data_IF_859309960548
#
_entry.id   IF_859309960548
#
_cell.length_a   1.000
_cell.length_b   1.000
_cell.length_c   1.000
_cell.angle_alpha   90.00
_cell.angle_beta   90.00
_cell.angle_gamma   90.00
#
_symmetry.space_group_name_H-M   'P 1'
#
loop_
_entity.id
_entity.type
_entity.pdbx_description
1 polymer ?
#
# COMPACT_ATOMS: atom_id res chain seq x y z
N UNK A 1 -31.65 -13.30 -6.67
CA UNK A 1 -31.60 -13.51 -8.40
C UNK A 1 -30.65 -14.02 -9.41
N UNK A 2 -30.49 -15.34 -9.81
CA UNK A 2 -29.35 -15.99 -9.66
C UNK A 2 -28.46 -15.29 -11.64
N UNK A 3 -27.70 -14.87 -11.55
CA UNK A 3 -26.70 -14.43 -12.32
C UNK A 3 -26.96 -15.18 -13.47
N UNK A 4 -27.42 -15.08 -14.33
CA UNK A 4 -27.35 -15.69 -16.15
C UNK A 4 -26.38 -16.37 -16.38
N UNK A 5 -25.27 -16.83 -15.98
CA UNK A 5 -23.80 -17.18 -16.54
C UNK A 5 -23.33 -17.28 -17.90
N UNK A 6 -24.69 -17.92 -18.60
CA UNK A 6 -24.78 -18.25 -19.69
C UNK A 6 -24.62 -16.93 -20.68
N UNK A 7 -25.03 -16.15 -20.34
CA UNK A 7 -24.45 -14.75 -20.73
C UNK A 7 -22.80 -14.74 -20.73
N UNK A 8 -22.19 -14.97 -19.90
CA UNK A 8 -20.70 -14.66 -19.63
C UNK A 8 -19.77 -15.47 -20.73
N UNK A 9 -20.70 -16.73 -21.32
CA UNK A 9 -19.74 -17.52 -21.47
C UNK A 9 -19.67 -16.94 -23.46
N UNK A 10 -20.49 -16.51 -23.59
CA UNK A 10 -20.78 -15.53 -25.14
C UNK A 10 -19.78 -13.94 -25.18
N UNK A 11 -18.99 -13.55 -24.02
CA UNK A 11 -18.07 -13.09 -24.34
C UNK A 11 -16.97 -12.81 -25.14
N UNK A 12 -16.17 -12.85 -25.91
CA UNK A 12 -15.04 -13.41 -26.20
C UNK A 12 -13.60 -12.66 -25.16
N UNK A 13 -13.45 -13.92 -24.90
CA UNK A 13 -12.02 -13.82 -24.18
C UNK A 13 -11.11 -13.46 -24.62
N UNK A 14 -10.47 -12.29 -24.21
CA UNK A 14 -9.11 -11.64 -24.72
C UNK A 14 -8.29 -12.55 -24.34
N UNK A 15 -7.20 -12.65 -25.07
CA UNK A 15 -5.74 -13.39 -24.48
C UNK A 15 -4.60 -12.57 -24.65
N UNK A 16 -3.85 -12.58 -23.43
CA UNK A 16 -2.90 -12.31 -23.15
C UNK A 16 -1.31 -13.11 -23.15
N UNK A 17 -0.22 -12.77 -23.40
CA UNK A 17 0.79 -13.43 -23.15
C UNK A 17 2.07 -12.56 -22.36
N UNK A 18 2.57 -13.32 -21.27
CA UNK A 18 3.36 -12.58 -20.70
C UNK A 18 4.45 -12.91 -20.45
N UNK A 19 5.62 -12.17 -21.46
CA UNK A 19 7.05 -13.07 -21.22
C UNK A 19 8.26 -12.55 -20.63
N UNK A 20 8.58 -13.26 -19.06
CA UNK A 20 9.36 -12.91 -18.58
C UNK A 20 10.67 -13.67 -18.91
N UNK A 21 11.85 -12.95 -19.02
CA UNK A 21 13.21 -13.48 -19.22
C UNK A 21 13.89 -12.58 -18.67
N UNK A 22 15.30 -13.30 -17.69
CA UNK A 22 16.41 -12.62 -16.75
C UNK A 22 17.31 -12.16 -17.75
N UNK A 23 17.00 -12.09 -18.94
CA UNK A 23 18.27 -11.40 -19.99
C UNK A 23 18.01 -10.89 -20.76
N UNK A 24 16.58 -10.58 -20.39
CA UNK A 24 15.79 -9.01 -21.48
C UNK A 24 15.44 -8.05 -20.26
N UNK A 25 16.51 -7.31 -19.67
CA UNK A 25 16.53 -6.40 -18.68
C UNK A 25 15.94 -5.14 -19.43
N UNK A 26 15.13 -4.27 -19.06
CA UNK A 26 15.04 -2.78 -19.74
C UNK A 26 15.78 -2.25 -18.58
N UNK A 27 15.32 -2.58 -17.37
CA UNK A 27 16.23 -1.29 -16.34
C UNK A 27 16.71 -2.25 -15.20
N UNK A 28 16.53 -1.21 -14.18
CA UNK A 28 16.89 -0.97 -12.70
C UNK A 28 15.58 -0.41 -11.86
N UNK A 29 14.85 -1.14 -11.25
CA UNK A 29 13.64 -0.79 -10.51
C UNK A 29 13.73 0.22 -9.29
N UNK A 30 13.62 1.24 -9.15
CA UNK A 30 14.29 2.16 -8.81
C UNK A 30 13.26 2.00 -6.96
N UNK A 31 13.72 1.57 -5.93
CA UNK A 31 12.96 1.64 -4.63
C UNK A 31 12.12 2.07 -3.98
N UNK A 32 12.49 3.94 -4.59
CA UNK A 32 11.16 4.68 -4.54
C UNK A 32 9.89 4.67 -4.60
N UNK A 33 9.34 3.84 -5.75
CA UNK A 33 8.34 3.34 -6.51
C UNK A 33 7.41 2.71 -5.37
N UNK A 34 8.10 2.00 -4.03
CA UNK A 34 7.53 1.46 -2.92
C UNK A 34 7.50 2.72 -1.72
N UNK A 35 7.84 3.91 -1.88
CA UNK A 35 7.66 4.70 -1.41
C UNK A 35 5.91 5.00 -0.77
N UNK A 36 5.55 5.50 0.51
CA UNK A 36 4.28 6.02 0.70
C UNK A 36 4.18 7.35 0.94
N UNK A 37 2.54 7.32 0.74
CA UNK A 37 2.14 9.08 0.94
C UNK A 37 1.27 8.85 2.21
N UNK A 38 1.66 10.14 3.01
CA UNK A 38 0.78 10.44 4.38
C UNK A 38 0.03 11.99 4.38
N UNK A 39 -0.91 11.71 4.95
CA UNK A 39 -1.80 13.11 5.23
C UNK A 39 -2.82 12.90 5.95
N UNK A 40 -3.13 14.18 6.42
CA UNK A 40 -3.73 14.42 7.76
C UNK A 40 -5.12 14.25 7.43
N UNK A 41 -5.74 13.09 6.95
CA UNK A 41 -6.81 12.28 6.68
C UNK A 41 -7.30 11.08 7.31
N UNK A 42 -8.47 11.28 7.84
CA UNK A 42 -8.87 10.53 8.61
C UNK A 42 -8.31 10.38 10.47
N UNK A 43 -8.07 9.17 10.43
CA UNK A 43 -6.94 8.62 11.46
C UNK A 43 -5.92 8.04 10.94
N UNK A 44 -5.13 8.76 9.82
CA UNK A 44 -3.89 8.24 9.35
C UNK A 44 -2.96 8.66 10.41
N UNK A 45 -2.87 10.43 10.75
CA UNK A 45 -2.11 10.73 11.50
C UNK A 45 -2.48 10.62 12.87
N UNK A 46 -3.17 11.45 13.40
CA UNK A 46 -4.18 11.32 14.96
C UNK A 46 -4.90 9.82 15.09
N UNK A 47 -4.47 9.25 16.18
CA UNK A 47 -4.74 8.27 16.01
C UNK A 47 -4.93 6.99 15.70
N UNK A 48 -3.68 6.94 14.50
CA UNK A 48 -3.47 5.97 14.08
C UNK A 48 -1.81 6.06 14.03
N UNK A 49 -0.47 6.75 13.78
CA UNK A 49 0.59 7.16 14.05
C UNK A 49 0.61 7.29 15.68
N UNK A 50 0.31 8.74 15.53
CA UNK A 50 0.41 9.33 17.13
C UNK A 50 -1.15 9.20 17.88
N UNK A 51 -1.25 8.93 18.64
CA UNK A 51 -2.21 8.61 20.04
C UNK A 51 -1.84 8.91 21.40
N UNK A 52 -1.72 10.23 22.05
CA UNK A 52 -1.06 10.36 23.27
C UNK A 52 -2.38 9.63 24.26
N UNK A 53 -1.86 9.16 25.60
CA UNK A 53 -2.60 8.57 26.17
C UNK A 53 -3.16 6.90 26.03
N UNK A 54 -2.79 6.69 24.74
CA UNK A 54 -3.17 5.17 24.36
C UNK A 54 -2.07 4.26 25.20
N UNK A 55 -2.75 2.82 25.56
CA UNK A 55 -1.58 1.88 25.98
C UNK A 55 -0.89 1.54 25.53
N UNK A 56 -1.25 1.48 24.05
CA UNK A 56 -0.30 1.23 22.52
C UNK A 56 0.81 2.59 22.06
N UNK A 57 0.37 3.42 22.50
CA UNK A 57 1.62 4.19 22.68
C UNK A 57 2.53 4.40 23.67
N UNK A 58 3.71 5.21 23.17
CA UNK A 58 4.70 5.49 23.66
C UNK A 58 4.90 6.62 24.74
N UNK A 59 6.17 6.90 25.18
CA UNK A 59 6.38 8.36 26.36
C UNK A 59 5.66 9.64 25.33
N UNK A 60 5.94 9.53 23.94
CA UNK A 60 6.06 10.22 22.98
C UNK A 60 5.00 10.31 22.54
N UNK A 61 4.22 9.85 22.69
CA UNK A 61 2.52 9.70 21.69
C UNK A 61 2.90 8.93 20.87
N UNK A 62 3.37 8.25 20.57
CA UNK A 62 3.76 7.51 18.85
C UNK A 62 3.09 6.01 19.24
N UNK A 63 2.13 5.54 18.30
CA UNK A 63 1.50 3.84 18.45
C UNK A 63 2.72 3.39 18.31
N UNK A 64 3.00 2.34 19.06
CA UNK A 64 4.25 1.58 18.94
C UNK A 64 3.51 0.24 17.77
N UNK A 65 2.14 -0.11 17.70
CA UNK A 65 1.57 -1.43 16.81
C UNK A 65 2.14 -1.08 15.46
N UNK A 66 1.76 0.64 15.04
CA UNK A 66 1.77 1.35 14.04
C UNK A 66 3.31 1.52 13.79
N UNK A 67 3.55 1.42 14.33
CA UNK A 67 5.46 1.88 14.15
C UNK A 67 5.98 0.55 13.61
N UNK A 68 5.66 -0.64 14.17
CA UNK A 68 6.50 -1.67 13.86
C UNK A 68 5.70 -2.40 12.28
N UNK A 69 4.57 -1.94 12.21
CA UNK A 69 3.91 -2.42 11.00
C UNK A 69 4.79 -1.32 10.02
N UNK A 70 5.12 -0.04 10.36
CA UNK A 70 6.03 0.59 9.11
C UNK A 70 7.68 0.33 8.69
N UNK A 71 7.83 -0.13 9.95
CA UNK A 71 9.19 -0.77 9.91
C UNK A 71 9.49 -2.14 9.25
N UNK A 72 8.57 -2.88 9.20
CA UNK A 72 8.27 -4.05 8.62
C UNK A 72 7.69 -4.16 6.98
N UNK A 73 7.26 -2.82 6.74
CA UNK A 73 7.05 -2.27 5.30
C UNK A 73 7.92 -1.49 4.92
N UNK A 74 9.36 -1.66 5.53
CA UNK A 74 10.92 -0.58 4.67
C UNK A 74 10.44 0.40 3.66
N UNK A 75 9.60 1.24 4.20
CA UNK A 75 9.54 2.43 3.06
C UNK A 75 9.87 3.21 3.16
N UNK A 76 10.74 3.66 2.04
CA UNK A 76 12.30 4.01 1.54
C UNK A 76 11.92 5.86 1.42
N UNK A 77 10.65 6.01 0.92
CA UNK A 77 10.64 7.90 0.77
C UNK A 77 8.69 7.60 1.41
N UNK A 78 8.93 9.04 1.80
CA UNK A 78 7.89 9.02 2.26
C UNK A 78 6.74 10.82 1.75
N UNK A 79 5.94 10.72 1.39
CA UNK A 79 5.39 12.19 0.78
C UNK A 79 4.81 13.05 1.63
N UNK A 80 4.81 14.02 2.32
CA UNK A 80 4.20 14.53 3.52
C UNK A 80 4.14 15.99 3.32
N UNK A 81 2.68 16.69 3.54
CA UNK A 81 1.17 16.92 3.33
C UNK A 81 1.35 17.62 1.97
N UNK A 82 0.03 17.37 1.73
CA UNK A 82 0.38 18.58 0.39
C UNK A 82 -0.83 19.23 0.73
N UNK A 83 -1.80 19.91 2.35
CA UNK A 83 -2.34 20.74 1.92
C UNK A 83 -2.33 21.23 3.27
#
# INVERSE_FOLDING_TARGET
MPYNWHHIRRIPMKKAQIIIDKYFLTGKVDKRIFGSFIEQLGRAVYQGIYQEGSPLSDEQGFRKDTLELVRELQVPIVRYPGG
#
